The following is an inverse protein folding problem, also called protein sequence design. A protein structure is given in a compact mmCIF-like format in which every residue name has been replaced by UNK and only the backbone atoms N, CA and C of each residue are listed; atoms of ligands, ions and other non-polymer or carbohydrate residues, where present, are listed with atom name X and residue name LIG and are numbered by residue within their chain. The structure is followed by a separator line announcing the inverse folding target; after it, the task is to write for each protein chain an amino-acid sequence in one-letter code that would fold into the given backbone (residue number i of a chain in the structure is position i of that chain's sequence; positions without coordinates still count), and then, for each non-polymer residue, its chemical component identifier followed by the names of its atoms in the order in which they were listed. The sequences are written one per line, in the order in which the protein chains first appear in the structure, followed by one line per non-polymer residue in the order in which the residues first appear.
data_IF_800162543269
#
_entry.id   IF_800162543269
#
_cell.length_a   1.000
_cell.length_b   1.000
_cell.length_c   1.000
_cell.angle_alpha   90.00
_cell.angle_beta   90.00
_cell.angle_gamma   90.00
#
_symmetry.space_group_name_H-M   'P 1'
#
loop_
_entity.id
_entity.type
_entity.pdbx_description
1 polymer ?
#
# COMPACT_ATOMS: atom_id res chain seq x y z
N UNK A 1 -5.20 -13.66 4.56
CA UNK A 1 -6.60 -12.87 4.35
C UNK A 1 -6.22 -11.71 3.42
N UNK A 2 -7.22 -11.56 2.16
CA UNK A 2 -7.46 -10.43 2.05
C UNK A 2 -6.34 -10.09 0.97
N UNK A 3 -4.82 -10.38 0.39
CA UNK A 3 -4.45 -9.99 -0.67
C UNK A 3 -5.05 -9.37 -2.17
N UNK A 4 -6.22 -10.47 -2.48
CA UNK A 4 -6.60 -9.92 -3.70
C UNK A 4 -7.56 -8.46 -3.75
N UNK A 5 -7.77 -8.50 -2.32
CA UNK A 5 -8.98 -7.12 -2.06
C UNK A 5 -7.59 -5.86 -2.67
N UNK A 6 -6.52 -6.30 -1.92
CA UNK A 6 -5.93 -4.98 -1.81
C UNK A 6 -5.17 -4.80 -3.27
N UNK A 7 -4.74 -6.18 -3.96
CA UNK A 7 -4.71 -5.71 -5.40
C UNK A 7 -5.76 -5.03 -6.35
N UNK A 8 -6.80 -5.51 -6.31
CA UNK A 8 -8.01 -4.16 -6.68
C UNK A 8 -7.88 -3.01 -6.70
N UNK A 9 -7.85 -2.92 -5.68
CA UNK A 9 -7.64 -2.06 -4.94
C UNK A 9 -6.79 -0.69 -5.43
N UNK A 10 -5.58 -1.25 -5.43
CA UNK A 10 -4.33 -0.72 -6.42
C UNK A 10 -4.91 -0.09 -7.58
N UNK A 11 -5.52 -1.37 -8.58
CA UNK A 11 -6.08 -1.27 -10.07
C UNK A 11 -7.23 -0.25 -10.01
N UNK A 12 -7.76 0.35 -8.77
CA UNK A 12 -8.83 1.31 -8.84
C UNK A 12 -8.67 2.17 -8.62
N UNK A 13 -7.49 2.56 -7.58
CA UNK A 13 -6.97 3.78 -7.41
C UNK A 13 -5.89 4.34 -8.42
N UNK A 14 -5.34 3.46 -9.18
CA UNK A 14 -4.54 4.19 -10.21
C UNK A 14 -5.11 4.70 -11.38
N UNK A 15 -6.70 3.91 -11.47
CA UNK A 15 -7.78 4.56 -12.14
C UNK A 15 -7.95 6.31 -12.02
N UNK A 16 -7.64 6.59 -10.87
CA UNK A 16 -8.16 8.21 -10.64
C UNK A 16 -7.63 8.58 -10.16
N UNK A 17 -5.56 8.63 -10.61
CA UNK A 17 -4.58 9.39 -10.49
C UNK A 17 -4.16 10.02 -11.58
N UNK A 18 -3.57 11.25 -11.99
CA UNK A 18 -2.82 11.65 -12.82
C UNK A 18 -1.64 10.82 -13.28
N UNK A 19 -0.57 11.04 -14.06
CA UNK A 19 0.59 10.76 -14.49
C UNK A 19 1.43 11.41 -13.53
N UNK A 20 2.52 10.44 -13.09
CA UNK A 20 2.99 10.83 -11.63
C UNK A 20 2.34 11.03 -10.34
N UNK A 21 1.40 10.76 -9.78
CA UNK A 21 0.60 10.80 -8.90
C UNK A 21 0.81 9.57 -7.64
N UNK A 22 0.62 9.40 -6.52
CA UNK A 22 1.29 8.50 -5.31
C UNK A 22 0.02 8.23 -5.11
N UNK A 23 -0.25 6.83 -4.21
CA UNK A 23 -0.87 5.98 -3.78
C UNK A 23 -0.26 5.88 -2.24
N UNK A 24 -0.75 6.43 -0.84
CA UNK A 24 -0.28 6.20 -0.03
C UNK A 24 -0.73 5.26 0.66
N UNK A 25 -0.08 4.22 1.40
CA UNK A 25 -0.87 3.44 2.25
C UNK A 25 -0.62 2.53 3.36
N UNK A 26 -1.22 2.54 4.43
CA UNK A 26 -0.76 2.41 5.68
C UNK A 26 -1.55 1.05 5.88
N UNK A 27 -0.78 0.37 6.80
CA UNK A 27 -1.11 -1.21 6.95
C UNK A 27 -0.58 -1.76 8.07
N UNK A 28 -0.82 -2.65 8.84
CA UNK A 28 -0.57 -3.17 10.22
C UNK A 28 0.80 -4.13 9.67
N UNK A 29 1.49 -4.64 10.06
CA UNK A 29 2.78 -5.56 10.26
C UNK A 29 2.72 -6.21 10.99
N UNK A 30 1.51 -6.73 11.61
CA UNK A 30 1.60 -7.79 12.16
C UNK A 30 0.94 -9.51 11.82
N UNK A 31 0.98 -10.20 11.65
CA UNK A 31 0.98 -11.47 11.12
C UNK A 31 -1.00 -11.50 11.32
N UNK A 32 -2.31 -11.54 10.40
CA UNK A 32 -1.34 -12.10 9.02
C UNK A 32 -1.25 -11.08 7.41
N UNK A 33 -1.16 -9.73 8.07
CA UNK A 33 -0.62 -8.76 7.13
C UNK A 33 0.32 -8.42 6.30
N UNK A 34 1.38 -8.74 7.44
CA UNK A 34 3.12 -8.70 7.29
C UNK A 34 3.47 -10.01 5.68
N UNK A 35 1.76 -10.51 5.48
CA UNK A 35 1.92 -11.49 4.36
C UNK A 35 1.70 -10.60 2.94
N UNK A 36 1.12 -9.84 3.21
CA UNK A 36 0.07 -9.18 1.82
C UNK A 36 1.48 -8.95 1.08
N UNK A 37 2.70 -8.18 1.17
CA UNK A 37 3.53 -8.63 0.24
C UNK A 37 3.28 -6.91 -1.03
N UNK A 38 2.66 -5.77 -0.50
CA UNK A 38 2.01 -4.67 -1.04
C UNK A 38 2.91 -4.38 -2.12
N UNK A 39 4.29 -4.11 -2.05
CA UNK A 39 5.37 -4.00 -3.45
C UNK A 39 5.31 -5.11 -4.73
N UNK A 40 5.19 -6.55 -4.23
CA UNK A 40 4.46 -7.31 -5.58
C UNK A 40 3.53 -7.08 -5.97
N UNK A 41 2.07 -6.76 -4.97
CA UNK A 41 0.93 -6.20 -5.15
C UNK A 41 0.85 -5.25 -6.39
N UNK A 42 1.45 -4.02 -5.80
CA UNK A 42 1.32 -2.82 -6.64
C UNK A 42 1.98 -3.20 -7.99
N UNK A 43 3.21 -3.65 -7.91
CA UNK A 43 4.16 -4.05 -9.11
C UNK A 43 3.52 -4.55 -9.92
N UNK A 44 2.21 -5.97 -10.00
CA UNK A 44 1.40 -6.29 -10.56
C UNK A 44 0.24 -5.29 -11.14
N UNK A 45 0.16 -4.31 -10.84
CA UNK A 45 -0.46 -3.28 -11.30
C UNK A 45 -0.06 -1.81 -11.76
N UNK A 46 1.27 -2.20 -11.89
CA UNK A 46 2.12 -1.33 -12.77
C UNK A 46 2.08 0.11 -11.87
N UNK A 47 2.31 -0.75 -10.81
CA UNK A 47 2.78 0.77 -9.67
C UNK A 47 4.14 0.70 -9.60
N UNK A 48 5.59 1.42 -8.54
CA UNK A 48 6.73 1.44 -8.07
C UNK A 48 6.34 2.15 -7.17
N UNK A 49 7.37 1.45 -5.89
CA UNK A 49 7.36 1.54 -4.69
C UNK A 49 8.43 2.42 -4.64
N UNK A 50 7.85 4.07 -4.04
CA UNK A 50 8.79 5.01 -3.75
C UNK A 50 9.72 5.13 -2.26
N UNK A 51 8.16 4.77 -1.65
CA UNK A 51 8.78 5.21 -0.12
C UNK A 51 8.58 3.89 0.53
N UNK A 52 9.27 3.24 1.98
CA UNK A 52 8.04 2.66 2.85
C UNK A 52 9.16 3.16 4.50
N UNK A 53 7.87 3.78 5.07
CA UNK A 53 8.58 3.81 6.39
C UNK A 53 7.48 3.16 7.48
N UNK A 54 8.19 2.94 8.54
CA UNK A 54 7.46 2.39 9.57
C UNK A 54 6.61 3.39 10.32
N UNK A 55 5.49 3.25 10.68
CA UNK A 55 4.50 4.32 11.25
C UNK A 55 4.56 3.72 13.03
N UNK A 56 4.97 4.90 13.62
CA UNK A 56 5.01 4.86 15.43
C UNK A 56 3.96 5.89 15.85
N UNK A 57 2.94 5.17 16.46
CA UNK A 57 2.09 5.89 17.08
C UNK A 57 2.52 7.06 17.59
N UNK A 58 3.58 7.12 18.52
CA UNK A 58 4.35 7.58 19.53
C UNK A 58 4.35 9.21 18.78
N UNK A 59 4.83 9.05 17.87
CA UNK A 59 5.34 10.34 16.50
C UNK A 59 3.74 11.23 16.59
N UNK A 60 2.97 11.28 16.78
CA UNK A 60 1.85 12.28 16.56
C UNK A 60 1.12 12.27 18.19
N UNK A 61 1.50 13.26 18.84
CA UNK A 61 0.67 13.75 19.99
C UNK A 61 -0.71 14.47 19.49
N UNK A 62 -1.46 13.85 19.66
CA UNK A 62 -3.17 14.75 19.49
C UNK A 62 -2.83 15.94 21.02
#
# INVERSE_FOLDING_TARGET
MHKNLVGSFFGSAKKMLRVDDQIHVTHKTAPPYDLWDLVGLGSGNSLICIECADFKRSWFKM
#
